data_IF_279840911867
#
_entry.id   IF_279840911867
#
_cell.length_a   1.000
_cell.length_b   1.000
_cell.length_c   1.000
_cell.angle_alpha   90.00
_cell.angle_beta   90.00
_cell.angle_gamma   90.00
#
_symmetry.space_group_name_H-M   'P 1'
#
loop_
_entity.id
_entity.type
_entity.pdbx_description
1 polymer ?
#
# COMPACT_ATOMS: atom_id res chain seq x y z
N UNK A 1 -7.11 4.72 -30.73
CA UNK A 1 -7.22 4.33 -29.10
C UNK A 1 -7.34 2.72 -29.55
N UNK A 2 -6.36 1.74 -29.02
CA UNK A 2 -6.61 0.40 -28.89
C UNK A 2 -7.54 -0.25 -27.92
N UNK A 3 -8.48 -0.70 -28.32
CA UNK A 3 -9.15 -1.60 -27.21
C UNK A 3 -8.71 -2.33 -26.87
N UNK A 4 -7.85 -2.98 -25.83
CA UNK A 4 -7.36 -4.48 -25.52
C UNK A 4 -8.68 -4.89 -25.03
N UNK A 5 -8.98 -6.12 -26.19
CA UNK A 5 -9.85 -6.77 -25.11
C UNK A 5 -9.19 -7.34 -23.65
N UNK A 6 -10.42 -7.20 -22.48
CA UNK A 6 -9.95 -8.35 -21.38
C UNK A 6 -9.57 -9.56 -21.60
N UNK A 7 -8.53 -9.70 -20.84
CA UNK A 7 -7.34 -11.48 -21.44
C UNK A 7 -8.53 -12.06 -20.74
N UNK A 8 -8.76 -13.01 -21.63
CA UNK A 8 -10.03 -14.08 -21.52
C UNK A 8 -9.32 -14.93 -20.88
N UNK A 9 -9.94 -15.14 -19.27
CA UNK A 9 -9.14 -16.43 -18.37
C UNK A 9 -8.18 -16.25 -17.38
N UNK A 10 -8.07 -14.10 -17.62
CA UNK A 10 -7.53 -14.00 -16.11
C UNK A 10 -7.63 -14.49 -15.41
N UNK A 11 -6.85 -15.00 -14.21
CA UNK A 11 -7.24 -15.19 -12.47
C UNK A 11 -7.60 -14.11 -12.17
N UNK A 12 -8.97 -14.47 -10.89
CA UNK A 12 -9.49 -13.31 -10.48
C UNK A 12 -8.44 -13.09 -9.62
N UNK A 13 -8.66 -11.37 -8.92
CA UNK A 13 -7.69 -10.70 -8.32
C UNK A 13 -6.30 -10.73 -8.52
N UNK A 14 -6.16 -10.58 -9.74
CA UNK A 14 -4.69 -10.68 -10.25
C UNK A 14 -4.21 -9.30 -10.22
N UNK A 15 -3.08 -8.81 -10.19
CA UNK A 15 -2.04 -8.01 -10.13
C UNK A 15 -0.94 -7.93 -10.62
N UNK A 16 -0.69 -7.71 -11.67
CA UNK A 16 0.84 -7.74 -12.78
C UNK A 16 1.55 -6.46 -12.38
N UNK A 17 2.98 -5.92 -12.23
CA UNK A 17 3.34 -4.70 -12.19
C UNK A 17 3.02 -3.83 -11.30
N UNK A 18 2.60 -2.81 -10.98
CA UNK A 18 2.02 -1.64 -9.88
C UNK A 18 2.64 -1.80 -8.76
N UNK A 19 4.32 -1.95 -9.07
CA UNK A 19 4.70 -1.90 -7.49
C UNK A 19 5.18 -0.63 -7.38
N UNK A 20 5.23 -0.60 -5.78
CA UNK A 20 4.86 0.85 -5.58
C UNK A 20 6.69 0.81 -4.62
N UNK A 21 6.92 2.46 -4.66
CA UNK A 21 7.99 2.89 -4.10
C UNK A 21 7.91 4.06 -3.76
N UNK A 22 9.27 4.52 -2.71
CA UNK A 22 9.14 5.91 -1.91
C UNK A 22 9.70 6.85 -3.13
N UNK A 23 9.34 7.99 -2.87
CA UNK A 23 9.59 9.20 -4.04
C UNK A 23 9.83 10.07 -3.02
N UNK A 24 9.40 10.79 -1.81
CA UNK A 24 9.14 11.65 -1.00
C UNK A 24 8.71 11.31 0.22
N UNK A 25 9.04 12.46 1.01
CA UNK A 25 8.14 12.69 2.21
C UNK A 25 6.29 12.47 2.12
N UNK A 26 5.67 13.06 0.86
CA UNK A 26 4.57 13.35 0.55
C UNK A 26 4.38 12.44 -0.82
N UNK A 27 5.00 12.20 -1.46
CA UNK A 27 4.70 11.34 -2.81
C UNK A 27 5.48 9.79 -2.61
N UNK A 28 4.76 8.95 -3.31
CA UNK A 28 4.87 7.60 -4.08
C UNK A 28 4.65 7.32 -5.19
N UNK A 29 5.65 6.10 -6.07
CA UNK A 29 5.40 5.99 -7.45
C UNK A 29 4.58 4.58 -7.32
N UNK A 30 3.82 4.64 -8.35
CA UNK A 30 2.78 3.48 -8.45
C UNK A 30 3.80 2.68 -10.81
N UNK A 31 4.16 2.19 -10.33
CA UNK A 31 4.61 1.49 -11.97
C UNK A 31 3.76 1.17 -12.27
N UNK A 32 3.80 1.26 -14.15
CA UNK A 32 3.10 0.45 -15.24
C UNK A 32 2.69 -1.00 -14.62
N UNK A 33 1.71 -0.82 -15.17
CA UNK A 33 0.97 -2.76 -14.85
C UNK A 33 -0.37 -3.03 -14.60
N UNK A 34 -0.85 -4.12 -14.83
CA UNK A 34 -2.23 -3.80 -14.61
C UNK A 34 -2.88 -4.87 -13.12
N UNK A 35 -4.37 -4.36 -13.02
CA UNK A 35 -4.97 -5.50 -12.31
C UNK A 35 -6.64 -5.49 -12.67
N UNK A 36 -7.16 -6.50 -12.27
CA UNK A 36 -7.75 -6.85 -12.48
C UNK A 36 -8.77 -6.34 -11.41
N UNK A 37 -9.69 -5.65 -11.75
CA UNK A 37 -10.76 -4.45 -10.69
C UNK A 37 -11.31 -5.69 -9.60
N UNK A 38 -11.98 -4.79 -8.26
CA UNK A 38 -12.24 -5.31 -6.87
C UNK A 38 -13.99 -6.65 -7.40
N UNK A 39 -14.40 -6.08 -8.12
CA UNK A 39 -15.51 -6.66 -8.79
C UNK A 39 -15.44 -8.27 -10.00
N UNK A 40 -13.98 -8.18 -10.24
CA UNK A 40 -13.48 -9.00 -11.00
C UNK A 40 -14.20 -9.36 -12.55
N UNK A 41 -14.42 -7.95 -13.12
CA UNK A 41 -15.40 -7.77 -14.12
C UNK A 41 -14.20 -6.97 -15.30
N UNK A 42 -13.42 -6.37 -15.04
CA UNK A 42 -12.64 -5.76 -15.91
C UNK A 42 -11.40 -5.38 -15.15
N UNK A 43 -10.29 -5.03 -16.13
CA UNK A 43 -8.66 -5.11 -16.20
C UNK A 43 -8.82 -2.97 -15.81
N UNK A 44 -8.21 -2.90 -14.65
CA UNK A 44 -7.78 -1.89 -14.90
C UNK A 44 -5.89 -1.62 -15.52
N UNK A 45 -5.78 -0.94 -16.38
CA UNK A 45 -4.27 -0.85 -16.79
C UNK A 45 -3.67 0.54 -17.10
N UNK A 46 -2.79 0.45 -15.97
CA UNK A 46 -1.97 1.82 -15.83
C UNK A 46 0.05 1.32 -17.01
N UNK A 47 -0.74 2.38 -18.58
CA UNK A 47 0.13 2.09 -19.48
C UNK A 47 1.71 2.84 -19.19
N UNK A 48 2.36 3.54 -18.30
CA UNK A 48 2.98 4.28 -17.64
C UNK A 48 3.34 4.09 -16.17
N UNK A 49 3.83 4.48 -15.28
CA UNK A 49 3.62 4.67 -13.81
C UNK A 49 3.30 6.31 -13.62
N UNK A 50 3.07 5.59 -12.52
CA UNK A 50 2.26 7.21 -11.91
C UNK A 50 2.70 7.87 -10.51
N UNK A 51 2.85 8.82 -10.28
CA UNK A 51 3.51 9.80 -9.02
C UNK A 51 1.76 9.63 -8.29
N UNK A 52 1.72 9.29 -7.08
CA UNK A 52 0.71 10.00 -5.93
C UNK A 52 1.18 10.88 -5.37
N UNK A 53 0.27 12.25 -5.58
CA UNK A 53 0.84 13.02 -4.45
C UNK A 53 0.05 13.40 -3.40
N UNK A 54 -0.20 13.13 -2.25
CA UNK A 54 -0.83 13.07 -0.87
C UNK A 54 -1.75 14.20 -0.61
N UNK A 55 -0.98 15.83 -1.35
CA UNK A 55 -1.04 16.62 -0.88
C UNK A 55 -2.72 17.10 -1.88
N UNK A 56 -2.76 16.57 -3.23
CA UNK A 56 -3.93 16.34 -3.86
C UNK A 56 -5.01 15.75 -3.64
N UNK A 57 -6.25 16.28 -3.51
CA UNK A 57 -7.12 15.50 -2.71
C UNK A 57 -8.37 15.07 -3.36
N UNK A 58 -9.53 14.05 -3.41
CA UNK A 58 -10.26 14.17 -4.14
C UNK A 58 -10.16 13.77 -5.37
N UNK A 59 -9.12 13.69 -5.85
CA UNK A 59 -8.46 13.71 -7.43
C UNK A 59 -7.75 12.44 -7.71
N UNK A 60 -7.54 12.16 -8.80
CA UNK A 60 -6.52 10.79 -9.11
C UNK A 60 -5.07 11.45 -9.06
N UNK A 61 -4.64 10.22 -8.88
CA UNK A 61 -3.65 10.57 -8.20
C UNK A 61 -2.77 11.29 -6.93
N UNK A 62 -3.70 11.04 -5.88
CA UNK A 62 -3.67 11.72 -4.70
C UNK A 62 -4.27 11.06 -3.63
N UNK A 63 -4.50 11.33 -2.67
CA UNK A 63 -5.29 11.32 -1.14
C UNK A 63 -6.70 11.37 -1.59
N UNK A 64 -7.39 10.05 -1.68
CA UNK A 64 -8.87 10.09 -1.58
C UNK A 64 -9.84 11.43 -0.93
N UNK A 65 -9.57 11.37 0.52
CA UNK A 65 -10.25 12.08 0.92
C UNK A 65 -9.68 12.75 2.19
N UNK A 66 -9.78 14.07 2.86
CA UNK A 66 -9.36 14.20 4.24
C UNK A 66 -7.86 14.97 4.29
N UNK A 67 -6.96 14.70 4.96
CA UNK A 67 -5.60 14.68 5.43
C UNK A 67 -4.75 13.65 5.71
N UNK A 68 -3.42 13.60 5.15
CA UNK A 68 -2.68 12.64 5.83
C UNK A 68 -2.59 12.79 7.44
N UNK A 69 -2.90 11.96 8.41
CA UNK A 69 -2.59 11.67 9.41
C UNK A 69 -1.17 11.24 9.88
N UNK A 70 -0.87 11.17 11.26
CA UNK A 70 0.53 10.88 11.52
C UNK A 70 0.70 9.34 12.32
N UNK A 71 1.48 8.21 12.11
CA UNK A 71 1.42 7.18 12.31
C UNK A 71 0.48 6.42 11.64
N UNK A 72 0.05 6.59 10.73
CA UNK A 72 -0.85 6.06 10.11
C UNK A 72 -1.05 5.18 9.01
N UNK A 73 -1.92 4.17 8.45
CA UNK A 73 -1.77 3.39 7.21
C UNK A 73 -2.40 3.62 6.26
N UNK A 74 -2.08 3.66 5.32
CA UNK A 74 -3.21 3.94 4.07
C UNK A 74 -2.84 3.38 3.04
N UNK A 75 -4.28 2.27 2.38
CA UNK A 75 -4.18 1.75 1.59
C UNK A 75 -3.90 2.32 0.01
N UNK A 76 -3.26 1.42 -0.72
CA UNK A 76 -3.07 2.02 -2.22
C UNK A 76 -4.04 1.04 -2.89
N UNK A 77 -4.82 2.11 -4.07
CA UNK A 77 -5.37 1.85 -4.77
C UNK A 77 -4.99 2.30 -6.69
N UNK A 78 -5.11 0.54 -7.24
CA UNK A 78 -5.25 1.39 -8.93
C UNK A 78 -6.78 1.75 -8.99
N UNK A 79 -6.76 2.75 -9.72
CA UNK A 79 -7.83 3.36 -10.46
C UNK A 79 -8.59 3.60 -11.44
N UNK A 80 -9.40 2.91 -12.21
CA UNK A 80 -10.17 2.89 -13.71
C UNK A 80 -11.47 3.47 -14.11
N UNK A 81 -11.76 3.74 -15.07
CA UNK A 81 -12.74 4.12 -15.29
C UNK A 81 -13.23 3.06 -16.70
N UNK A 82 -14.18 2.72 -16.12
CA UNK A 82 -15.12 1.09 -16.93
C UNK A 82 -16.01 1.38 -18.44
N UNK A 83 -15.58 3.25 -18.36
CA UNK A 83 -16.03 3.36 -19.66
C UNK A 83 -14.77 4.01 -20.66
N UNK A 84 -13.76 3.89 -20.28
CA UNK A 84 -12.72 4.24 -20.61
C UNK A 84 -12.34 5.76 -21.36
N UNK A 85 -12.85 6.72 -20.85
CA UNK A 85 -13.10 8.03 -21.18
C UNK A 85 -11.75 9.09 -20.00
N UNK A 86 -11.69 8.25 -18.88
CA UNK A 86 -10.66 8.77 -18.06
C UNK A 86 -9.30 7.96 -17.67
N UNK A 87 -8.51 8.45 -17.97
CA UNK A 87 -7.07 7.91 -18.23
C UNK A 87 -6.85 7.01 -16.28
N UNK A 88 -6.45 5.63 -16.41
CA UNK A 88 -5.89 5.01 -15.17
C UNK A 88 -5.08 5.79 -14.23
N UNK A 89 -5.16 5.73 -13.08
CA UNK A 89 -4.15 6.34 -12.04
C UNK A 89 -4.33 5.23 -11.26
N UNK A 90 -3.76 6.28 -9.60
CA UNK A 90 -3.63 5.63 -8.04
C UNK A 90 -4.55 6.51 -7.47
N UNK A 91 -4.72 5.89 -6.28
CA UNK A 91 -5.09 6.93 -4.79
C UNK A 91 -4.32 6.05 -3.64
N UNK A 92 -4.45 6.79 -2.84
CA UNK A 92 -4.35 6.50 -0.74
C UNK A 92 -5.53 6.81 -0.46
N UNK A 93 -6.07 5.87 0.79
CA UNK A 93 -7.24 6.03 1.01
C UNK A 93 -6.64 5.38 2.79
N UNK A 94 -7.55 5.95 4.12
CA UNK A 94 -7.59 5.28 4.93
C UNK A 94 -8.18 4.26 4.89
N UNK A 95 -9.29 3.94 3.95
CA UNK A 95 -10.22 2.78 3.84
C UNK A 95 -9.48 1.23 3.43
N UNK A 96 -9.43 0.12 4.04
CA UNK A 96 -9.00 -0.53 3.29
C UNK A 96 -9.89 -2.24 2.65
N UNK A 97 -10.94 -1.76 2.43
CA UNK A 97 -11.92 -1.78 1.73
C UNK A 97 -12.23 -1.64 0.57
N UNK A 98 -12.63 -0.22 0.34
CA UNK A 98 -12.71 0.47 -0.86
C UNK A 98 -12.35 1.94 -0.82
N UNK A 99 -11.69 3.17 -1.67
CA UNK A 99 -11.61 4.49 -1.39
C UNK A 99 -12.67 5.28 -1.58
N UNK A 100 -12.71 6.32 -1.48
CA UNK A 100 -13.54 7.12 -1.97
C UNK A 100 -12.83 7.70 -3.40
N UNK A 101 -13.73 7.28 -4.61
CA UNK A 101 -13.38 7.42 -5.92
C UNK A 101 -13.40 8.89 -6.45
N UNK A 102 -12.40 9.29 -7.09
CA UNK A 102 -12.53 10.73 -7.55
C UNK A 102 -13.79 10.72 -9.08
N UNK A 103 -13.93 11.61 -9.50
CA UNK A 103 -15.31 12.13 -10.24
C UNK A 103 -15.17 11.38 -11.53
N UNK A 104 -15.91 10.49 -12.21
CA UNK A 104 -15.27 9.80 -13.29
C UNK A 104 -14.93 8.43 -12.92
N UNK A 105 -14.42 8.22 -12.12
CA UNK A 105 -14.10 6.42 -12.21
C UNK A 105 -14.30 6.06 -11.14
N UNK A 106 -15.24 4.62 -11.76
CA UNK A 106 -15.64 3.23 -10.97
C UNK A 106 -15.62 1.99 -10.94
N UNK A 107 -13.84 1.94 -11.15
CA UNK A 107 -13.11 0.84 -11.01
C UNK A 107 -11.87 1.56 -9.89
N UNK A 108 -11.79 -0.43 -8.90
CA UNK A 108 -10.61 0.27 -8.40
C UNK A 108 -9.88 -1.43 -7.88
N UNK A 109 -8.70 -1.52 -7.59
CA UNK A 109 -8.11 -2.34 -7.34
C UNK A 109 -7.43 -2.03 -6.01
N UNK A 110 -7.04 -2.80 -4.51
CA UNK A 110 -5.79 -2.53 -4.13
C UNK A 110 -4.89 -3.23 -4.11
N UNK A 111 -3.69 -2.53 -4.23
CA UNK A 111 -2.02 -3.24 -5.17
C UNK A 111 -1.36 -2.96 -3.74
N UNK A 112 -1.81 -2.37 -2.58
CA UNK A 112 -0.74 -2.28 -1.75
C UNK A 112 -0.84 -1.56 -0.47
N UNK A 113 0.13 -1.45 0.84
CA UNK A 113 0.13 0.25 1.72
C UNK A 113 0.98 0.51 2.28
N UNK A 114 0.89 1.83 2.42
CA UNK A 114 2.00 2.85 2.62
C UNK A 114 2.02 3.20 4.46
N UNK A 115 3.08 3.33 5.25
CA UNK A 115 2.80 4.30 6.37
C UNK A 115 3.23 5.67 6.55
N UNK A 116 2.71 6.42 7.25
CA UNK A 116 3.51 7.76 7.67
C UNK A 116 3.98 7.47 8.91
N UNK A 117 5.26 7.94 9.55
CA UNK A 117 5.55 8.91 10.25
C UNK A 117 5.12 9.59 11.18
N UNK A 118 5.89 9.99 12.24
CA UNK A 118 5.10 10.79 13.18
C UNK A 118 4.44 12.41 12.95
N UNK A 119 5.78 12.63 11.60
CA UNK A 119 5.66 13.95 11.71
C UNK A 119 4.74 14.15 10.26
N UNK A 120 3.97 12.93 10.05
CA UNK A 120 3.17 12.73 8.83
C UNK A 120 3.53 12.68 7.35
N UNK A 121 4.76 12.05 7.41
CA UNK A 121 5.69 12.12 6.07
C UNK A 121 6.11 10.17 5.84
N UNK A 122 5.66 10.07 4.61
CA UNK A 122 5.29 9.00 4.33
C UNK A 122 6.84 8.00 4.74
N UNK A 123 7.16 7.15 5.57
CA UNK A 123 8.28 6.48 5.57
C UNK A 123 9.06 5.86 4.72
N UNK A 124 10.14 5.71 4.43
CA UNK A 124 10.57 5.61 3.31
C UNK A 124 10.90 3.92 3.21
N UNK A 125 10.20 3.12 2.13
CA UNK A 125 10.10 2.10 1.98
C UNK A 125 10.96 1.38 0.73
N UNK A 126 11.07 -0.56 0.92
CA UNK A 126 11.62 -1.29 0.00
C UNK A 126 10.76 -1.87 -0.26
N UNK A 127 9.74 -1.93 -2.05
CA UNK A 127 8.69 -3.60 -2.36
C UNK A 127 9.55 -4.26 -3.02
N UNK A 128 9.72 -5.17 -2.51
CA UNK A 128 10.04 -6.32 -3.27
C UNK A 128 9.18 -7.51 -3.71
N UNK A 129 9.41 -8.34 -4.47
CA UNK A 129 8.56 -9.55 -4.78
C UNK A 129 7.70 -9.13 -5.70
N UNK A 130 6.47 -9.91 -6.60
CA UNK A 130 5.92 -10.24 -7.52
C UNK A 130 4.35 -10.30 -6.96
N UNK A 131 3.55 -9.97 -7.88
CA UNK A 131 1.89 -10.11 -8.11
C UNK A 131 1.36 -10.50 -6.68
N UNK A 132 1.89 -11.53 -6.40
CA UNK A 132 0.98 -12.44 -4.95
C UNK A 132 1.85 -13.10 -3.92
N UNK A 133 3.14 -12.31 -3.84
CA UNK A 133 4.49 -12.34 -2.89
C UNK A 133 5.18 -11.02 -2.28
N UNK A 134 4.11 -9.88 -2.33
CA UNK A 134 5.10 -8.47 -1.91
C UNK A 134 5.53 -8.48 -0.88
N UNK A 135 6.70 -8.10 -0.56
CA UNK A 135 6.68 -8.02 0.50
C UNK A 135 7.48 -6.52 0.69
N UNK A 136 7.37 -5.52 2.18
CA UNK A 136 7.73 -4.41 2.55
C UNK A 136 8.56 -4.18 3.31
N UNK A 137 9.79 -3.47 3.29
CA UNK A 137 10.86 -3.29 4.15
C UNK A 137 11.07 -1.59 4.28
N UNK A 138 10.80 -1.31 5.54
CA UNK A 138 10.89 -0.16 6.17
C UNK A 138 12.46 0.22 6.14
N UNK A 139 13.35 1.08 5.66
CA UNK A 139 14.36 1.87 5.86
C UNK A 139 15.21 1.62 7.67
N UNK A 140 13.99 1.83 8.32
CA UNK A 140 14.23 2.10 9.60
C UNK A 140 13.42 0.90 10.45
N UNK A 141 13.73 0.13 11.21
CA UNK A 141 13.46 -0.53 11.97
C UNK A 141 12.22 -0.08 12.99
N UNK A 142 11.41 -0.35 12.94
CA UNK A 142 10.11 0.02 14.02
C UNK A 142 9.64 -0.85 15.13
N UNK A 143 10.43 0.25 16.04
CA UNK A 143 10.42 -0.92 17.55
C UNK A 143 8.70 -1.26 18.08
N UNK A 144 8.64 -2.20 18.40
CA UNK A 144 7.20 -2.67 18.84
C UNK A 144 7.48 -2.97 20.36
N UNK A 145 8.53 -3.25 20.56
CA UNK A 145 8.83 -3.53 21.81
C UNK A 145 10.34 -3.62 22.56
N UNK A 146 9.98 -2.52 23.12
CA UNK A 146 11.57 -1.87 24.11
C UNK A 146 11.55 -2.75 25.63
N UNK A 147 12.53 -2.63 25.90
CA UNK A 147 13.06 -3.10 27.51
C UNK A 147 12.26 -4.41 28.02
N UNK A 148 11.49 -5.01 27.34
CA UNK A 148 10.57 -6.25 27.89
C UNK A 148 11.15 -7.30 28.68
N UNK A 149 10.30 -7.43 29.88
CA UNK A 149 10.67 -7.76 31.19
C UNK A 149 9.57 -8.80 31.65
N UNK A 150 8.59 -9.74 30.56
CA UNK A 150 7.70 -10.41 30.85
C UNK A 150 8.02 -11.75 31.39
N UNK A 151 8.24 -12.18 32.70
CA UNK A 151 8.11 -13.64 32.78
C UNK A 151 6.84 -14.54 32.63
N UNK A 152 5.91 -14.60 31.78
CA UNK A 152 5.04 -14.96 31.10
C UNK A 152 4.84 -14.65 29.94
N UNK A 153 4.28 -15.51 28.95
CA UNK A 153 4.01 -14.82 27.30
C UNK A 153 2.58 -13.73 27.55
N UNK A 154 3.69 -12.64 27.33
CA UNK A 154 2.95 -11.89 26.71
C UNK A 154 2.61 -11.33 25.04
N UNK A 155 1.29 -11.06 24.89
CA UNK A 155 0.64 -10.42 23.51
C UNK A 155 1.61 -9.29 22.82
N UNK A 156 2.58 -8.73 21.86
CA UNK A 156 2.83 -7.82 21.37
C UNK A 156 2.00 -7.08 20.33
N UNK A 157 1.33 -6.03 20.57
CA UNK A 157 0.67 -5.15 19.68
C UNK A 157 1.34 -4.89 18.11
N UNK A 158 1.20 -5.65 16.85
CA UNK A 158 1.85 -4.93 15.69
C UNK A 158 0.93 -4.05 15.07
N UNK A 159 -0.30 -3.51 15.32
CA UNK A 159 -0.89 -2.44 14.57
C UNK A 159 -0.44 -1.75 14.13
N UNK A 160 0.83 -0.86 14.79
CA UNK A 160 1.42 0.29 14.36
C UNK A 160 2.51 0.04 13.62
N UNK A 161 2.91 -1.01 13.02
CA UNK A 161 4.14 -1.27 11.84
C UNK A 161 3.55 -2.38 10.88
N UNK A 162 2.40 -3.13 10.84
CA UNK A 162 2.27 -4.49 9.84
C UNK A 162 0.51 -3.46 9.60
N UNK A 163 0.32 -3.43 8.34
CA UNK A 163 -0.87 -3.23 7.58
C UNK A 163 -2.02 -3.96 7.43
N UNK A 164 -3.12 -4.25 8.30
CA UNK A 164 -4.18 -5.47 8.45
C UNK A 164 -4.15 -6.10 7.23
N UNK A 165 -3.80 -5.81 5.91
CA UNK A 165 -3.44 -6.19 4.80
C UNK A 165 -2.17 -7.29 4.84
N UNK A 166 -1.65 -7.53 5.89
CA UNK A 166 -0.60 -8.47 5.77
C UNK A 166 -0.75 -9.44 6.20
N UNK A 167 -0.07 -10.65 5.27
CA UNK A 167 -0.34 -12.25 5.61
C UNK A 167 0.89 -12.80 6.52
N UNK A 168 1.69 -12.19 6.33
CA UNK A 168 3.16 -12.47 7.37
C UNK A 168 3.89 -11.04 7.60
N UNK A 169 4.71 -11.46 8.51
CA UNK A 169 5.39 -10.23 9.30
C UNK A 169 7.11 -11.16 9.49
N UNK A 170 8.21 -10.37 9.04
CA UNK A 170 9.44 -10.53 9.50
C UNK A 170 9.68 -10.21 10.61
N UNK A 171 10.04 -10.36 11.79
CA UNK A 171 10.54 -9.95 13.02
C UNK A 171 12.15 -9.79 13.44
N UNK A 172 12.55 -9.08 14.04
CA UNK A 172 13.88 -9.24 14.53
C UNK A 172 13.75 -8.82 15.92
N UNK A 173 14.25 -10.35 16.92
CA UNK A 173 14.49 -10.11 18.02
C UNK A 173 15.54 -9.65 18.57
N UNK A 174 16.12 -8.70 19.41
CA UNK A 174 17.35 -8.43 19.84
C UNK A 174 17.11 -8.70 21.70
N UNK A 175 18.15 -9.70 22.14
CA UNK A 175 18.32 -10.00 23.19
C UNK A 175 19.36 -9.43 24.04
N UNK A 176 19.53 -8.59 24.94
CA UNK A 176 20.39 -8.13 25.88
C UNK A 176 20.52 -9.03 26.93
N UNK A 177 21.59 -10.12 27.05
CA UNK A 177 21.70 -10.56 28.12
C UNK A 177 21.93 -9.87 29.66
N UNK A 178 21.16 -10.23 30.70
CA UNK A 178 21.56 -9.32 32.07
C UNK A 178 22.67 -9.60 32.12
N UNK A 179 23.19 -8.43 32.79
CA UNK A 179 24.68 -8.63 33.43
C UNK A 179 24.97 -9.43 34.09
N UNK A 180 26.05 -10.24 34.04
CA UNK A 180 27.03 -10.95 35.00
C UNK A 180 25.91 -11.72 35.94
N UNK A 181 26.00 -12.97 36.17
CA UNK A 181 25.91 -14.20 37.06
C UNK A 181 26.94 -13.94 37.68
N UNK A 182 27.31 -12.99 38.59
CA UNK A 182 28.90 -13.41 39.49
C UNK A 182 28.22 -14.60 40.54
#
# INVERSE_FOLDING_TARGET
>A
MAVETPIVNAPNLYVDGLQLAWASDSTITVAAGRARNSSNVNDIILDSGVTIDASVVGEINGLDQGALAASTFYAVYAVGDSTQNNTAGAVISTSFSAPQLPVGYDMYRRIGAVLTDGSVDFLLFYQYGSDKTRQVWYDVAISELSGGSATSFTAVDLATSVPPIATNVVMQVLFTPDGARS
#
